data_IF_619733019760
#
_entry.id   IF_619733019760
#
_cell.length_a   1.000
_cell.length_b   1.000
_cell.length_c   1.000
_cell.angle_alpha   90.00
_cell.angle_beta   90.00
_cell.angle_gamma   90.00
#
_symmetry.space_group_name_H-M   'P 1'
#
loop_
_entity.id
_entity.type
_entity.pdbx_description
1 polymer ?
#
# COMPACT_ATOMS: atom_id res chain seq x y z
N UNK A 1 8.99 -29.58 -29.49
CA UNK A 1 8.47 -28.57 -29.01
C UNK A 1 7.72 -28.16 -28.05
N UNK A 2 7.89 -27.64 -26.70
CA UNK A 2 6.90 -27.75 -25.84
C UNK A 2 6.57 -26.47 -25.09
N UNK A 3 5.24 -26.20 -25.67
CA UNK A 3 4.53 -25.18 -25.44
C UNK A 3 4.53 -24.52 -23.66
N UNK A 4 5.65 -24.63 -23.15
CA UNK A 4 5.15 -23.82 -21.57
C UNK A 4 4.28 -22.74 -21.60
N UNK A 5 3.12 -22.36 -21.10
CA UNK A 5 2.14 -21.70 -20.88
C UNK A 5 2.73 -21.24 -19.80
N UNK A 6 3.04 -20.41 -19.56
CA UNK A 6 3.62 -19.96 -18.20
C UNK A 6 2.38 -18.80 -17.85
N UNK A 7 1.52 -18.99 -16.70
CA UNK A 7 0.83 -18.26 -16.32
C UNK A 7 0.89 -16.77 -15.76
N UNK A 8 0.34 -15.93 -16.03
CA UNK A 8 1.42 -14.78 -15.43
C UNK A 8 0.36 -14.06 -13.98
N UNK A 9 1.67 -13.20 -13.94
CA UNK A 9 1.83 -12.58 -12.63
C UNK A 9 0.82 -11.47 -11.99
N UNK A 10 0.76 -10.99 -10.78
CA UNK A 10 0.02 -9.64 -11.03
C UNK A 10 0.09 -9.04 -9.45
N UNK A 11 -0.18 -7.77 -9.06
CA UNK A 11 -0.03 -7.14 -7.87
C UNK A 11 -1.45 -6.36 -7.38
N UNK A 12 -1.61 -5.93 -6.60
CA UNK A 12 -2.85 -5.10 -5.75
C UNK A 12 -2.65 -4.08 -5.31
N UNK A 13 -3.25 -3.18 -5.53
CA UNK A 13 -3.52 -1.62 -4.48
C UNK A 13 -3.73 -2.15 -2.79
N UNK A 14 -3.38 -1.33 -1.96
CA UNK A 14 -3.35 -1.99 -0.55
C UNK A 14 -4.84 -1.56 -0.33
N UNK A 15 -5.45 -2.42 0.58
CA UNK A 15 -6.72 -2.46 1.84
C UNK A 15 -6.95 -1.23 2.11
N UNK A 16 -7.49 -0.36 2.53
CA UNK A 16 -8.01 0.22 3.86
C UNK A 16 -7.61 -0.45 5.26
N UNK A 17 -7.22 -0.12 5.86
CA UNK A 17 -6.70 1.32 6.18
C UNK A 17 -5.31 1.72 5.68
N UNK A 18 -4.32 0.69 5.17
CA UNK A 18 -3.38 0.51 4.81
C UNK A 18 -2.50 2.07 4.43
N UNK A 19 -2.97 2.87 3.61
CA UNK A 19 -2.10 4.20 3.08
C UNK A 19 -2.12 5.25 4.62
N UNK A 20 -2.86 5.64 5.72
CA UNK A 20 -2.93 5.88 6.38
C UNK A 20 -2.25 5.17 7.70
N UNK A 21 -2.02 3.90 7.35
CA UNK A 21 -0.35 3.34 7.92
C UNK A 21 0.77 3.02 7.99
N UNK A 22 0.81 3.87 6.34
CA UNK A 22 2.24 3.61 5.54
C UNK A 22 2.25 2.93 4.84
N UNK A 23 1.37 1.68 4.49
CA UNK A 23 1.70 0.95 3.37
C UNK A 23 1.56 1.68 1.95
N UNK A 24 2.12 0.92 1.03
CA UNK A 24 2.76 1.73 -0.71
C UNK A 24 1.21 1.86 -1.12
N UNK A 25 0.39 2.68 -1.50
CA UNK A 25 -1.09 2.64 -1.94
C UNK A 25 -0.69 3.20 -3.18
N UNK A 26 0.23 3.23 -4.42
CA UNK A 26 0.38 3.51 -5.85
C UNK A 26 -0.64 2.15 -6.32
N UNK A 27 -1.86 2.87 -7.51
CA UNK A 27 -2.14 2.12 -8.04
C UNK A 27 -1.73 1.01 -9.02
N UNK A 28 -2.13 -0.24 -9.28
CA UNK A 28 -1.50 -1.23 -9.87
C UNK A 28 -1.14 -0.98 -11.85
N UNK A 29 0.17 -1.26 -12.39
CA UNK A 29 0.27 -0.96 -13.44
C UNK A 29 -0.07 -2.19 -14.54
N UNK A 30 -0.47 -3.26 -13.68
CA UNK A 30 -1.03 -4.69 -13.95
C UNK A 30 -2.44 -5.42 -13.98
N UNK A 31 -3.20 -5.61 -14.39
CA UNK A 31 -4.19 -6.37 -14.19
C UNK A 31 -3.74 -7.71 -12.71
N UNK A 32 -4.59 -7.57 -11.94
CA UNK A 32 -4.18 -8.52 -10.99
C UNK A 32 -5.65 -8.72 -10.35
N UNK A 33 -5.42 -10.65 -9.45
CA UNK A 33 -6.13 -10.94 -8.51
C UNK A 33 -5.58 -11.32 -7.42
N UNK A 34 -5.45 -11.03 -6.70
CA UNK A 34 -4.48 -11.23 -5.14
C UNK A 34 -5.04 -11.53 -3.58
N UNK A 35 -4.81 -12.35 -2.95
CA UNK A 35 -5.29 -13.04 -1.88
C UNK A 35 -4.10 -12.81 -0.74
N UNK A 36 -4.63 -12.62 0.21
CA UNK A 36 -3.56 -12.43 1.79
C UNK A 36 -4.05 -12.27 3.22
N UNK A 37 -2.93 -11.92 4.03
CA UNK A 37 -3.15 -11.56 5.08
C UNK A 37 -2.73 -10.09 5.19
N UNK A 38 -3.49 -9.15 5.52
CA UNK A 38 -2.68 -7.54 6.57
C UNK A 38 -3.06 -7.75 7.66
N UNK A 39 -1.98 -7.20 8.03
CA UNK A 39 -1.96 -6.74 9.25
C UNK A 39 -1.71 -5.17 9.97
N UNK A 40 -2.38 -4.44 10.77
CA UNK A 40 -2.05 -3.44 11.03
C UNK A 40 -2.45 -3.26 12.75
N UNK A 41 -1.53 -2.53 13.35
CA UNK A 41 -1.48 -1.46 14.66
C UNK A 41 -2.01 -0.36 14.99
N UNK A 42 -2.77 0.14 15.75
CA UNK A 42 -3.07 1.39 16.43
C UNK A 42 -2.85 1.65 17.63
N UNK A 43 -2.38 2.28 18.10
CA UNK A 43 -2.53 2.51 20.12
C UNK A 43 -2.83 3.67 19.71
N UNK A 44 -3.34 4.32 21.17
CA UNK A 44 -4.63 5.53 21.51
C UNK A 44 -3.58 6.41 21.96
N UNK A 45 -2.73 6.12 22.55
CA UNK A 45 -1.25 7.13 23.31
C UNK A 45 -0.28 7.68 22.20
N UNK A 46 0.14 8.83 22.57
CA UNK A 46 1.18 9.74 22.11
C UNK A 46 2.51 9.44 22.42
N UNK A 47 3.57 9.96 21.96
CA UNK A 47 5.39 10.07 22.26
C UNK A 47 5.52 9.86 24.08
N UNK A 48 4.55 10.54 24.81
CA UNK A 48 4.81 10.82 25.82
C UNK A 48 3.91 9.46 26.76
N UNK A 49 3.19 9.14 26.28
CA UNK A 49 2.37 7.50 27.08
C UNK A 49 0.46 8.18 27.33
N UNK A 50 0.41 9.48 26.84
CA UNK A 50 -0.52 10.09 27.03
C UNK A 50 -1.94 10.10 26.00
N UNK A 51 -3.14 9.53 26.33
CA UNK A 51 -3.93 9.70 25.13
C UNK A 51 -4.38 10.38 24.68
N UNK A 52 -4.20 10.84 22.84
CA UNK A 52 -4.20 11.59 22.02
C UNK A 52 -5.94 11.72 21.05
N UNK A 53 -6.34 10.48 21.36
CA UNK A 53 -8.09 10.39 20.66
C UNK A 53 -8.91 10.22 21.08
N UNK A 54 -10.16 10.34 21.12
CA UNK A 54 -11.33 10.05 22.04
C UNK A 54 -11.34 8.17 21.36
N UNK A 55 -10.76 7.31 20.87
CA UNK A 55 -11.26 6.27 20.94
C UNK A 55 -10.96 5.27 21.86
N UNK A 56 -9.90 5.59 22.57
CA UNK A 56 -9.58 4.38 23.69
C UNK A 56 -9.13 3.34 23.36
N UNK A 57 -9.28 2.89 22.77
CA UNK A 57 -8.89 1.35 22.52
C UNK A 57 -7.70 0.75 21.90
N UNK A 58 -7.13 -0.09 21.96
CA UNK A 58 -5.97 0.01 21.40
C UNK A 58 -6.25 -1.62 20.28
N UNK A 59 -5.90 -1.36 18.73
CA UNK A 59 -6.55 -1.82 18.07
C UNK A 59 -5.45 -2.72 17.10
N UNK A 60 -5.47 -4.19 16.90
CA UNK A 60 -4.80 -4.77 15.74
C UNK A 60 -5.99 -5.28 14.97
N UNK A 61 -5.72 -4.33 13.51
CA UNK A 61 -6.64 -5.24 12.42
C UNK A 61 -5.93 -6.24 11.57
N UNK A 62 -6.48 -7.40 12.01
CA UNK A 62 -5.88 -8.84 10.81
C UNK A 62 -7.16 -9.16 10.23
N UNK A 63 -6.82 -8.87 8.80
CA UNK A 63 -7.56 -9.37 8.02
C UNK A 63 -7.24 -9.90 6.78
N UNK A 64 -8.32 -10.80 6.22
CA UNK A 64 -7.88 -11.43 4.70
C UNK A 64 -8.52 -10.35 4.05
N UNK A 65 -7.32 -10.26 3.43
CA UNK A 65 -7.72 -9.08 1.68
C UNK A 65 -7.73 -9.61 0.47
N UNK A 66 -8.66 -10.07 -0.31
CA UNK A 66 -8.58 -9.67 -1.39
C UNK A 66 -8.90 -8.58 -2.27
N UNK A 67 -7.77 -8.38 -3.89
CA UNK A 67 -8.02 -7.31 -4.41
C UNK A 67 -7.83 -8.06 -6.07
N UNK A 68 -8.51 -7.11 -6.54
CA UNK A 68 -8.77 -7.25 -8.03
C UNK A 68 -8.71 -6.10 -9.03
N UNK A 69 -7.72 -6.13 -10.06
CA UNK A 69 -7.22 -5.18 -10.75
C UNK A 69 -7.23 -5.16 -12.05
N UNK A 70 -7.94 -4.42 -12.81
CA UNK A 70 -8.52 -4.93 -14.52
C UNK A 70 -7.95 -3.63 -15.42
N UNK A 71 -7.54 -3.80 -16.33
CA UNK A 71 -6.94 -2.71 -17.07
C UNK A 71 -8.06 -2.72 -18.64
N UNK A 72 -8.37 -1.72 -18.79
CA UNK A 72 -9.36 -2.05 -19.62
C UNK A 72 -8.98 -1.69 -21.56
N UNK A 73 -9.75 -2.57 -21.96
CA UNK A 73 -9.49 -2.28 -23.61
C UNK A 73 -10.56 -1.90 -24.42
N UNK A 74 -10.11 -1.39 -25.68
CA UNK A 74 -11.17 -0.90 -26.59
C UNK A 74 -11.81 0.73 -26.14
N UNK A 75 -12.66 0.91 -25.96
CA UNK A 75 -13.31 1.80 -25.73
C UNK A 75 -12.79 2.97 -24.46
N UNK A 76 -12.13 1.97 -24.31
CA UNK A 76 -11.72 2.67 -21.97
C UNK A 76 -10.24 2.12 -22.09
N UNK A 77 -9.62 1.62 -23.46
CA UNK A 77 -8.15 1.76 -23.39
C UNK A 77 -7.02 2.73 -22.52
N UNK A 78 -6.42 2.17 -21.98
CA UNK A 78 -5.92 2.95 -20.63
C UNK A 78 -6.21 3.59 -18.93
N UNK A 79 -7.50 3.40 -18.86
CA UNK A 79 -8.52 3.17 -17.77
C UNK A 79 -8.00 1.71 -17.19
N UNK A 80 -7.79 1.35 -16.06
CA UNK A 80 -8.32 0.88 -14.77
C UNK A 80 -8.95 0.75 -13.61
N UNK A 81 -9.50 -0.43 -13.35
CA UNK A 81 -10.62 -0.50 -11.96
C UNK A 81 -9.99 -1.24 -10.94
N UNK A 82 -10.14 -0.74 -10.11
CA UNK A 82 -9.69 -1.65 -9.04
C UNK A 82 -10.66 -1.74 -7.76
N UNK A 83 -11.14 -3.02 -7.52
CA UNK A 83 -12.04 -3.60 -6.56
C UNK A 83 -11.40 -4.29 -4.98
N UNK A 84 -10.75 -3.95 -3.80
CA UNK A 84 -10.64 -4.54 -2.79
C UNK A 84 -11.42 -5.18 -1.53
N UNK A 85 -11.15 -5.98 -1.01
CA UNK A 85 -11.84 -6.25 0.23
C UNK A 85 -11.95 -6.76 1.35
N UNK A 86 -11.79 -6.40 2.23
CA UNK A 86 -11.10 -6.99 3.27
C UNK A 86 -11.92 -7.54 4.72
N UNK A 87 -11.58 -8.29 5.02
CA UNK A 87 -12.62 -9.15 6.65
C UNK A 87 -11.64 -9.68 7.59
N UNK A 88 -11.77 -9.56 8.64
CA UNK A 88 -11.51 -9.92 9.95
C UNK A 88 -11.65 -9.61 10.94
N UNK A 89 -11.30 -10.45 11.95
CA UNK A 89 -11.17 -10.19 13.84
C UNK A 89 -10.39 -9.06 13.77
N UNK A 90 -10.96 -7.56 14.44
CA UNK A 90 -9.91 -6.58 15.44
C UNK A 90 -9.93 -7.35 16.58
N UNK A 91 -8.48 -7.52 16.67
CA UNK A 91 -7.79 -8.70 18.03
C UNK A 91 -6.36 -7.87 18.09
N UNK A 92 -5.83 -7.26 19.21
CA UNK A 92 -4.03 -6.97 19.20
C UNK A 92 -3.29 -8.45 19.14
N UNK A 93 -3.62 -9.47 19.33
CA UNK A 93 -2.70 -10.59 18.36
C UNK A 93 -3.10 -10.52 17.39
N UNK A 94 -1.79 -11.54 16.30
CA UNK A 94 -0.86 -11.22 16.51
C UNK A 94 0.34 -9.85 16.32
N UNK A 95 -0.42 -8.56 16.13
CA UNK A 95 0.00 -7.52 15.48
C UNK A 95 0.74 -7.02 16.80
N UNK A 96 0.27 -7.01 18.26
CA UNK A 96 0.97 -6.67 19.66
C UNK A 96 2.36 -7.48 20.02
N UNK A 97 2.48 -8.71 19.42
CA UNK A 97 3.59 -9.50 19.61
C UNK A 97 4.52 -9.52 18.85
N UNK A 98 4.33 -9.03 17.39
CA UNK A 98 5.01 -8.62 16.27
C UNK A 98 5.79 -7.07 16.43
N UNK A 99 4.95 -6.37 17.23
CA UNK A 99 5.46 -5.18 17.77
C UNK A 99 6.49 -4.81 18.72
N UNK A 100 5.95 -5.61 19.98
CA UNK A 100 6.32 -5.20 21.08
C UNK A 100 7.39 -6.54 21.50
N UNK A 101 7.14 -7.71 21.18
CA UNK A 101 8.09 -9.03 21.26
C UNK A 101 9.02 -9.33 20.34
N UNK A 102 9.01 -8.36 19.03
CA UNK A 102 9.82 -8.80 18.04
C UNK A 102 10.31 -7.43 17.57
N UNK A 103 9.90 -6.77 17.46
CA UNK A 103 10.68 -5.23 16.42
C UNK A 103 10.90 -4.40 17.78
N UNK A 104 10.39 -4.25 19.07
CA UNK A 104 10.91 -3.64 20.21
C UNK A 104 11.63 -4.27 21.37
N UNK A 105 11.82 -5.34 21.36
CA UNK A 105 12.70 -6.29 22.55
C UNK A 105 13.40 -7.20 21.80
N UNK A 106 13.72 -7.34 20.35
CA UNK A 106 14.14 -8.30 20.25
C UNK A 106 15.34 -7.44 18.74
N UNK A 107 14.83 -6.97 18.46
CA UNK A 107 15.39 -5.74 17.07
C UNK A 107 15.98 -4.54 17.17
N UNK A 108 15.46 -3.99 17.93
CA UNK A 108 15.71 -2.37 18.27
C UNK A 108 15.82 -2.36 19.65
N UNK A 109 15.92 -3.20 20.59
CA UNK A 109 15.72 -2.72 22.17
C UNK A 109 15.26 -1.48 22.51
N UNK A 110 14.29 -1.03 22.07
CA UNK A 110 13.13 -0.10 22.41
C UNK A 110 12.13 -0.42 23.47
N UNK A 111 11.93 0.55 24.51
CA UNK A 111 10.83 0.14 25.29
C UNK A 111 9.28 0.28 24.45
N UNK A 112 8.59 -0.91 25.05
CA UNK A 112 7.45 -1.24 24.31
C UNK A 112 6.03 -0.35 24.46
N UNK A 113 4.98 -0.51 23.44
CA UNK A 113 4.07 0.73 23.85
C UNK A 113 3.35 0.38 24.24
N UNK A 114 2.87 1.15 25.06
CA UNK A 114 1.63 0.72 25.74
C UNK A 114 0.40 0.41 25.08
N UNK A 115 -0.66 -0.23 26.05
CA UNK A 115 -1.36 -1.15 25.49
C UNK A 115 -2.94 -0.91 26.54
N UNK A 116 -3.84 -0.49 25.67
CA UNK A 116 -5.01 0.63 26.50
C UNK A 116 -5.96 -1.29 26.60
N UNK A 117 -7.20 -0.55 26.21
CA UNK A 117 -8.43 -1.27 26.29
C UNK A 117 -8.50 -1.72 25.27
N UNK A 118 -8.16 -3.54 25.23
CA UNK A 118 -8.27 -4.23 23.60
C UNK A 118 -9.92 -3.93 22.99
N UNK A 119 -10.05 -3.87 21.43
CA UNK A 119 -10.80 -3.49 21.20
C UNK A 119 -11.28 -5.29 20.60
N UNK A 120 -12.23 -5.85 20.56
CA UNK A 120 -12.68 -7.36 20.21
C UNK A 120 -13.95 -7.27 19.30
N UNK A 121 -13.84 -7.59 17.94
CA UNK A 121 -14.83 -7.05 16.66
C UNK A 121 -14.49 -7.79 15.96
N UNK A 122 -15.58 -8.10 15.19
CA UNK A 122 -15.08 -7.89 13.42
C UNK A 122 -15.09 -7.19 12.49
N UNK A 123 -14.16 -6.56 11.84
CA UNK A 123 -14.40 -5.38 11.10
C UNK A 123 -14.10 -6.28 10.04
N UNK A 124 -14.63 -5.35 8.51
CA UNK A 124 -14.21 -5.17 6.95
C UNK A 124 -14.52 -3.97 6.24
N UNK A 125 -13.72 -3.76 5.44
CA UNK A 125 -13.36 -2.81 4.63
C UNK A 125 -13.59 -3.35 3.08
N UNK A 126 -14.02 -2.22 2.35
CA UNK A 126 -14.19 -2.56 1.16
C UNK A 126 -13.57 -1.06 0.42
N UNK A 127 -12.54 -1.50 -1.16
CA UNK A 127 -12.17 -0.06 -1.40
C UNK A 127 -12.89 -0.31 -2.85
N UNK A 128 -12.53 0.74 -3.65
CA UNK A 128 -12.98 0.68 -5.36
C UNK A 128 -12.32 1.99 -5.73
N UNK A 129 -11.75 2.08 -6.66
CA UNK A 129 -10.99 2.77 -7.48
C UNK A 129 -11.31 2.78 -8.76
N UNK A 130 -10.86 3.77 -9.53
CA UNK A 130 -10.66 3.87 -10.98
C UNK A 130 -9.49 4.64 -11.14
N UNK A 131 -8.74 4.47 -12.03
CA UNK A 131 -7.07 5.37 -12.90
C UNK A 131 -7.08 5.26 -13.98
N UNK A 132 -6.70 6.53 -14.58
CA UNK A 132 -6.50 6.79 -15.70
C UNK A 132 -4.77 7.01 -15.86
N UNK A 133 -4.18 6.18 -17.00
CA UNK A 133 -2.73 5.81 -17.30
C UNK A 133 -2.39 6.79 -17.90
N UNK A 134 -1.40 7.21 -18.20
CA UNK A 134 -0.63 7.52 -19.10
C UNK A 134 0.87 6.99 -18.87
N UNK A 135 1.59 7.27 -20.33
CA UNK A 135 2.74 7.22 -20.85
C UNK A 135 4.11 8.23 -20.44
N UNK A 136 5.11 7.90 -20.51
CA UNK A 136 6.50 8.66 -20.73
C UNK A 136 7.45 7.65 -21.92
N UNK A 137 8.12 8.49 -22.92
CA UNK A 137 8.68 8.22 -23.93
C UNK A 137 9.54 6.70 -23.44
N UNK A 138 9.42 5.74 -24.15
CA UNK A 138 9.47 4.64 -23.65
C UNK A 138 9.12 3.38 -22.93
N UNK A 139 8.27 4.12 -21.95
CA UNK A 139 7.49 3.51 -21.13
C UNK A 139 5.98 3.31 -20.67
N UNK A 140 5.31 2.35 -20.67
CA UNK A 140 3.57 2.83 -20.45
C UNK A 140 3.07 2.74 -19.47
N UNK A 141 2.17 3.12 -19.35
CA UNK A 141 1.11 2.94 -17.87
C UNK A 141 2.24 3.67 -16.86
N UNK A 142 3.09 4.96 -16.85
CA UNK A 142 3.74 5.46 -15.70
C UNK A 142 2.95 6.57 -14.88
N UNK A 143 2.68 7.33 -15.79
CA UNK A 143 1.99 8.49 -14.90
C UNK A 143 0.37 8.02 -14.65
N UNK A 144 -0.22 8.20 -13.49
CA UNK A 144 -1.68 7.82 -13.58
C UNK A 144 -2.37 9.32 -12.59
N UNK A 145 -3.80 9.45 -12.60
CA UNK A 145 -4.48 9.86 -11.91
C UNK A 145 -5.98 9.48 -12.15
N UNK A 146 -6.28 9.19 -10.84
CA UNK A 146 -7.60 8.15 -10.51
C UNK A 146 -8.21 8.79 -9.19
N UNK A 147 -9.20 8.57 -8.82
CA UNK A 147 -9.75 8.47 -7.90
C UNK A 147 -10.81 7.39 -7.00
N UNK A 148 -11.30 7.02 -5.98
CA UNK A 148 -11.95 6.12 -5.48
C UNK A 148 -12.94 6.59 -4.46
N UNK A 149 -13.50 5.44 -3.58
CA UNK A 149 -13.69 5.52 -1.83
C UNK A 149 -13.56 4.08 -1.88
N UNK A 150 -13.86 4.57 -0.60
CA UNK A 150 -13.45 3.51 0.49
C UNK A 150 -14.51 3.22 1.52
N UNK A 151 -15.16 2.36 2.13
CA UNK A 151 -16.19 2.01 3.06
C UNK A 151 -16.36 0.83 3.99
N UNK A 152 -16.31 0.58 5.32
CA UNK A 152 -16.47 -0.60 6.19
C UNK A 152 -16.57 0.08 7.40
N UNK A 153 -16.47 -1.08 8.37
CA UNK A 153 -16.83 -0.86 9.61
C UNK A 153 -15.79 0.54 10.15
N UNK A 154 -14.71 0.43 10.13
CA UNK A 154 -13.83 1.40 10.47
C UNK A 154 -14.26 2.80 10.22
N UNK A 155 -14.10 3.23 9.00
CA UNK A 155 -14.59 4.43 8.50
C UNK A 155 -14.65 4.61 6.97
N UNK A 156 -14.90 5.38 6.44
CA UNK A 156 -15.76 5.95 5.27
C UNK A 156 -14.69 6.74 4.57
N UNK A 157 -13.95 6.62 3.04
CA UNK A 157 -13.04 8.12 2.85
C UNK A 157 -14.06 8.32 1.49
N UNK A 158 -13.66 8.98 0.63
CA UNK A 158 -13.63 9.60 -1.03
C UNK A 158 -12.17 10.22 -0.56
N UNK A 159 -11.84 9.75 -2.27
CA UNK A 159 -10.21 10.03 -2.24
C UNK A 159 -9.72 10.26 -4.02
N UNK A 160 -8.72 11.36 -4.21
CA UNK A 160 -8.34 11.19 -5.25
C UNK A 160 -6.92 11.38 -5.61
N UNK A 161 -5.97 10.83 -6.35
CA UNK A 161 -4.65 10.48 -6.24
C UNK A 161 -4.41 10.74 -7.52
N UNK A 162 -2.81 11.29 -7.72
CA UNK A 162 -2.04 11.49 -9.23
C UNK A 162 -0.89 11.19 -8.68
N UNK A 163 0.31 10.99 -9.74
CA UNK A 163 1.73 10.67 -9.33
C UNK A 163 2.23 9.79 -10.82
N UNK A 164 3.31 9.40 -10.46
CA UNK A 164 3.62 8.33 -11.67
C UNK A 164 4.75 7.03 -10.44
N UNK A 165 4.10 6.27 -11.55
CA UNK A 165 4.61 4.89 -11.26
C UNK A 165 5.69 4.33 -11.81
N UNK A 166 6.69 3.17 -10.80
CA UNK A 166 7.99 2.57 -11.25
C UNK A 166 8.35 2.98 -12.51
N UNK A 167 8.74 4.49 -12.67
CA UNK A 167 9.32 5.10 -13.73
C UNK A 167 10.52 4.87 -13.99
N UNK A 168 11.63 4.21 -15.14
CA UNK A 168 12.69 4.19 -15.30
C UNK A 168 13.37 5.08 -15.86
N UNK A 169 14.45 6.24 -15.29
CA UNK A 169 15.18 7.23 -16.25
C UNK A 169 16.27 6.53 -16.98
N UNK A 170 16.39 5.54 -17.17
CA UNK A 170 17.54 4.82 -17.98
C UNK A 170 16.82 4.48 -19.08
N UNK A 171 15.68 4.01 -18.82
CA UNK A 171 14.88 3.16 -20.26
C UNK A 171 14.24 4.54 -21.05
N UNK A 172 13.77 5.68 -20.45
CA UNK A 172 13.50 7.23 -20.93
C UNK A 172 14.52 7.40 -21.61
N UNK A 173 15.98 7.85 -21.11
CA UNK A 173 17.28 7.87 -22.06
C UNK A 173 17.77 7.09 -23.37
N UNK A 174 17.33 5.71 -22.68
CA UNK A 174 18.03 5.02 -23.81
C UNK A 174 16.91 5.38 -25.15
N UNK A 175 15.56 5.14 -25.24
CA UNK A 175 14.63 5.91 -25.93
C UNK A 175 15.09 6.61 -26.69
N UNK A 176 15.16 8.06 -26.21
CA UNK A 176 15.10 9.66 -26.61
C UNK A 176 16.67 9.56 -26.92
N UNK A 177 18.00 8.82 -26.84
CA UNK A 177 19.59 8.88 -27.18
C UNK A 177 19.68 7.86 -27.55
N UNK A 178 19.19 6.41 -27.80
CA UNK A 178 20.22 5.83 -27.91
C UNK A 178 19.87 4.46 -26.84
N UNK A 179 20.40 3.49 -27.23
CA UNK A 179 21.02 2.60 -25.82
C UNK A 179 21.91 2.77 -25.18
N UNK A 180 22.36 3.02 -24.42
CA UNK A 180 23.26 3.16 -23.33
C UNK A 180 24.27 1.50 -22.70
N UNK A 181 25.30 1.55 -23.38
CA UNK A 181 25.79 0.24 -22.70
C UNK A 181 26.69 0.29 -21.85
N UNK A 182 26.75 -0.25 -20.62
CA UNK A 182 28.30 -0.26 -19.96
C UNK A 182 27.55 -0.85 -18.84
N UNK A 183 28.16 -0.85 -17.17
CA UNK A 183 28.21 -1.63 -16.70
C UNK A 183 27.59 -0.90 -15.43
N UNK A 184 27.83 0.82 -16.03
CA UNK A 184 26.90 1.38 -14.96
C UNK A 184 25.28 1.64 -15.36
N UNK A 185 25.20 1.74 -17.11
CA UNK A 185 23.38 1.34 -17.45
C UNK A 185 22.88 0.05 -16.97
N UNK A 186 23.93 -1.05 -16.60
CA UNK A 186 23.21 -2.21 -16.32
C UNK A 186 22.84 -2.69 -15.07
N UNK A 187 23.50 -1.74 -13.85
CA UNK A 187 23.71 -1.72 -12.82
C UNK A 187 22.06 -0.83 -12.49
N UNK A 188 22.23 0.11 -12.96
CA UNK A 188 20.91 1.08 -12.73
C UNK A 188 20.14 0.97 -13.75
N UNK A 189 19.90 -0.17 -14.63
CA UNK A 189 18.83 -0.71 -15.22
C UNK A 189 17.38 -0.84 -15.10
N UNK A 190 17.83 -1.74 -13.71
CA UNK A 190 16.40 -2.01 -13.05
C UNK A 190 16.19 -0.98 -11.86
N UNK A 191 16.77 -0.03 -11.67
CA UNK A 191 16.29 1.20 -10.82
C UNK A 191 15.24 1.90 -11.19
N UNK A 192 13.85 2.20 -10.24
CA UNK A 192 12.79 2.48 -10.74
C UNK A 192 12.23 3.74 -9.87
N UNK A 193 11.94 4.43 -9.98
CA UNK A 193 10.90 5.70 -9.30
C UNK A 193 9.49 5.97 -9.24
N UNK A 194 9.13 5.95 -7.95
CA UNK A 194 7.45 6.32 -8.26
C UNK A 194 7.06 7.31 -7.01
N UNK A 195 6.09 8.25 -7.24
CA UNK A 195 6.17 9.63 -6.35
C UNK A 195 4.47 9.81 -6.92
N UNK A 196 3.36 10.01 -5.46
CA UNK A 196 2.13 9.94 -5.38
C UNK A 196 1.53 11.30 -4.65
N UNK A 197 0.91 11.64 -4.63
CA UNK A 197 -0.08 12.75 -4.03
C UNK A 197 -1.45 12.06 -3.99
N UNK A 198 -2.04 12.42 -2.21
CA UNK A 198 -3.31 12.00 -2.84
C UNK A 198 -4.19 12.78 -1.77
N UNK A 199 -5.25 13.67 -1.84
CA UNK A 199 -6.17 14.23 -1.19
C UNK A 199 -7.64 13.06 -0.34
N UNK A 200 -8.37 13.34 0.39
CA UNK A 200 -9.40 12.26 1.10
C UNK A 200 -10.14 13.39 1.66
N UNK A 201 -11.10 12.87 1.79
CA UNK A 201 -12.48 13.90 2.98
C UNK A 201 -12.88 12.09 3.25
N UNK A 202 -12.33 12.41 4.58
CA UNK A 202 -12.94 10.88 5.66
C UNK A 202 -14.27 11.49 6.30
N UNK A 203 -14.88 10.02 6.86
CA UNK A 203 -16.08 10.33 7.66
C UNK A 203 -16.03 9.18 8.60
N UNK A 204 -17.08 9.06 8.95
CA UNK A 204 -16.85 8.61 10.83
C UNK A 204 -17.58 6.69 10.03
N UNK A 205 -16.75 6.07 10.81
CA UNK A 205 -17.41 4.41 10.49
C UNK A 205 -17.89 4.02 11.99
N UNK A 206 -18.49 2.68 12.10
CA UNK A 206 -19.02 2.27 13.51
C UNK A 206 -17.54 2.33 14.50
N UNK A 207 -15.92 1.84 14.10
CA UNK A 207 -15.15 2.01 14.88
C UNK A 207 -14.38 3.56 15.13
N UNK A 208 -14.22 3.94 14.50
CA UNK A 208 -13.52 5.57 14.37
C UNK A 208 -14.67 6.63 14.35
N UNK A 209 -14.63 7.19 15.00
CA UNK A 209 -15.94 8.18 15.20
C UNK A 209 -15.47 10.06 15.72
N UNK A 210 -14.05 10.27 15.68
CA UNK A 210 -13.50 11.09 15.69
C UNK A 210 -12.08 11.73 14.48
N UNK A 211 -12.86 11.24 13.68
CA UNK A 211 -11.94 11.44 12.54
C UNK A 211 -11.59 13.15 11.66
N UNK A 212 -10.53 13.42 11.16
CA UNK A 212 -10.34 14.84 10.42
C UNK A 212 -11.21 14.84 9.14
N UNK A 213 -11.53 15.63 9.05
CA UNK A 213 -12.46 16.12 8.32
C UNK A 213 -11.50 15.69 6.74
N UNK A 214 -10.92 15.85 6.02
CA UNK A 214 -10.05 16.07 5.12
C UNK A 214 -8.28 15.58 5.33
N UNK A 215 -8.17 14.67 4.84
CA UNK A 215 -6.51 13.67 4.77
C UNK A 215 -6.05 13.87 3.37
N UNK A 216 -4.47 14.36 3.68
CA UNK A 216 -3.70 14.38 3.01
C UNK A 216 -2.41 13.62 2.75
N UNK A 217 -2.17 12.72 1.61
CA UNK A 217 -1.02 11.85 1.89
C UNK A 217 0.29 12.11 0.94
N UNK A 218 1.54 12.31 1.15
CA UNK A 218 2.27 11.52 -0.12
C UNK A 218 3.24 10.85 0.20
N UNK A 219 3.68 9.87 -1.18
CA UNK A 219 4.11 8.72 -1.14
C UNK A 219 5.45 8.97 -2.19
N UNK A 220 6.65 8.32 -1.62
CA UNK A 220 7.73 8.46 -2.33
C UNK A 220 8.42 7.18 -2.63
N UNK A 221 9.02 6.36 -3.60
CA UNK A 221 9.76 5.09 -3.36
C UNK A 221 10.72 5.31 -4.51
N UNK A 222 11.29 4.30 -4.12
CA UNK A 222 12.82 3.69 -4.76
C UNK A 222 12.46 2.05 -4.85
N UNK A 223 12.65 1.83 -6.14
CA UNK A 223 12.62 0.19 -6.27
C UNK A 223 13.55 -0.15 -7.14
N UNK A 224 14.14 -1.37 -6.85
CA UNK A 224 15.32 -2.42 -7.54
C UNK A 224 14.50 -3.52 -7.87
N UNK A 225 14.58 -3.79 -9.34
CA UNK A 225 13.82 -5.31 -9.81
C UNK A 225 13.93 -5.16 -11.24
N UNK A 226 13.52 -7.01 -11.80
CA UNK A 226 13.14 -6.89 -12.83
C UNK A 226 12.19 -7.13 -13.31
N UNK A 227 11.43 -7.26 -14.29
CA UNK A 227 9.66 -7.16 -14.87
C UNK A 227 10.29 -7.76 -16.22
N UNK A 228 8.88 -8.38 -16.63
CA UNK A 228 8.13 -8.74 -17.64
C UNK A 228 7.90 -7.37 -18.35
N UNK A 229 8.69 -7.50 -19.82
CA UNK A 229 8.12 -6.50 -20.72
C UNK A 229 6.72 -5.95 -21.03
N UNK A 230 6.23 -6.71 -21.39
CA UNK A 230 5.15 -7.23 -21.99
C UNK A 230 3.98 -6.96 -21.11
N UNK A 231 4.31 -7.26 -19.76
CA UNK A 231 3.12 -7.31 -18.61
C UNK A 231 3.58 -6.21 -17.38
N UNK A 232 4.53 -5.65 -17.80
CA UNK A 232 4.69 -4.83 -16.57
C UNK A 232 5.23 -5.45 -15.08
N UNK A 233 5.12 -6.68 -15.30
CA UNK A 233 4.80 -7.45 -13.90
C UNK A 233 6.43 -7.79 -13.14
N UNK A 234 6.34 -7.79 -12.12
CA UNK A 234 7.90 -7.74 -11.19
C UNK A 234 8.12 -9.09 -11.10
N UNK A 235 8.94 -9.44 -11.38
CA UNK A 235 9.68 -11.34 -11.32
C UNK A 235 10.04 -11.10 -10.01
N UNK A 236 11.16 -10.34 -10.20
CA UNK A 236 11.88 -10.05 -8.33
C UNK A 236 11.44 -8.45 -8.09
N UNK A 237 11.10 -7.59 -6.86
CA UNK A 237 11.79 -6.43 -6.86
C UNK A 237 11.97 -6.00 -5.31
N UNK A 238 12.08 -5.21 -4.95
CA UNK A 238 12.75 -5.04 -3.23
C UNK A 238 12.42 -3.21 -3.68
N UNK A 239 11.53 -2.91 -2.97
CA UNK A 239 11.66 -1.56 -2.77
C UNK A 239 11.02 -0.63 -1.37
N UNK A 240 11.41 0.71 -1.38
CA UNK A 240 11.63 1.22 -0.33
C UNK A 240 10.95 2.15 -0.50
N UNK A 241 10.18 2.79 0.72
CA UNK A 241 9.58 3.60 0.54
C UNK A 241 9.53 5.00 1.48
N UNK A 242 8.58 6.12 1.82
CA UNK A 242 8.99 7.01 2.55
C UNK A 242 7.11 7.69 2.47
N UNK A 243 6.60 7.59 3.32
CA UNK A 243 5.02 8.53 3.29
C UNK A 243 4.65 9.32 4.10
N UNK A 244 4.48 10.51 4.39
CA UNK A 244 3.94 11.83 5.06
C UNK A 244 2.44 11.60 4.56
N UNK A 245 1.75 11.61 5.65
CA UNK A 245 0.12 11.43 5.84
C UNK A 245 -0.14 12.59 7.07
N UNK A 246 -1.44 13.79 6.73
CA UNK A 246 -1.46 14.60 7.58
C UNK A 246 -1.96 14.10 8.86
N UNK A 247 -2.60 12.90 8.71
CA UNK A 247 -2.82 12.08 9.83
C UNK A 247 -4.62 11.80 10.02
N UNK A 248 -5.19 10.95 9.97
CA UNK A 248 -7.10 10.69 10.01
C UNK A 248 -7.63 10.53 11.25
N UNK A 249 -6.65 10.76 12.36
CA UNK A 249 -7.53 11.13 13.79
C UNK A 249 -7.25 12.61 14.78
N UNK A 250 -8.10 13.27 14.75
CA UNK A 250 -7.98 14.64 15.58
C UNK A 250 -7.64 14.14 16.96
N UNK A 251 -7.01 15.23 16.86
CA UNK A 251 -6.28 15.43 18.59
C UNK A 251 -7.33 15.43 19.26
N UNK A 252 -6.67 15.49 21.12
CA UNK A 252 -8.09 16.14 21.86
C UNK A 252 -7.79 17.66 21.64
N UNK A 253 -7.44 18.73 21.09
CA UNK A 253 -7.91 19.83 20.41
C UNK A 253 -8.09 20.18 18.92
N UNK A 254 -8.61 19.13 18.22
CA UNK A 254 -9.09 19.10 16.69
C UNK A 254 -8.13 19.15 16.14
N UNK A 255 -6.82 19.45 16.15
CA UNK A 255 -5.29 19.11 15.33
C UNK A 255 -5.41 17.57 14.96
N UNK A 256 -4.98 17.49 13.50
CA UNK A 256 -4.30 15.60 13.35
C UNK A 256 -3.48 15.63 13.63
N UNK A 257 -3.03 14.05 13.72
CA UNK A 257 -1.83 13.92 14.11
C UNK A 257 -1.05 13.79 12.87
N UNK A 258 -0.04 14.60 12.33
CA UNK A 258 0.90 13.68 11.24
C UNK A 258 1.66 12.98 11.28
N UNK A 259 1.79 11.80 10.22
CA UNK A 259 2.21 10.96 10.79
C UNK A 259 3.58 10.42 9.14
N UNK A 260 4.50 9.92 9.82
CA UNK A 260 5.20 9.59 8.62
C UNK A 260 6.17 7.97 9.01
N UNK A 261 6.00 7.46 7.95
CA UNK A 261 6.51 5.91 7.43
C UNK A 261 7.49 5.58 7.25
N UNK A 262 8.51 5.00 7.25
CA UNK A 262 8.87 3.90 6.39
C UNK A 262 8.11 2.82 5.82
N UNK A 263 8.81 2.36 4.43
CA UNK A 263 8.11 0.90 4.21
C UNK A 263 8.78 0.47 3.27
N UNK A 264 9.05 -1.05 3.76
CA UNK A 264 9.89 -2.36 2.94
C UNK A 264 9.05 -3.14 2.21
N UNK A 265 9.17 -3.49 0.82
CA UNK A 265 8.49 -4.20 0.49
C UNK A 265 9.21 -5.39 -0.67
N UNK A 266 9.09 -6.79 -0.25
CA UNK A 266 10.00 -7.82 -1.07
C UNK A 266 8.42 -8.12 -2.13
N UNK A 267 9.05 -8.36 -3.32
CA UNK A 267 8.14 -9.00 -4.38
C UNK A 267 9.17 -10.48 -5.02
N UNK A 268 8.74 -11.45 -4.66
CA UNK A 268 9.10 -12.26 -5.03
C UNK A 268 8.14 -13.42 -5.74
N UNK A 269 7.17 -13.49 -7.12
CA UNK A 269 6.40 -13.85 -7.73
C UNK A 269 6.39 -15.64 -7.28
N UNK A 270 4.56 -15.83 -6.77
CA UNK A 270 3.99 -15.58 -6.88
C UNK A 270 3.27 -14.41 -5.12
N UNK A 271 4.60 -14.47 -4.58
CA UNK A 271 4.45 -13.01 -3.11
C UNK A 271 4.42 -12.25 -3.26
N UNK A 272 3.86 -11.12 -2.33
CA UNK A 272 4.05 -10.45 -2.10
C UNK A 272 4.45 -10.09 -0.43
N UNK A 273 5.79 -9.61 0.11
CA UNK A 273 6.00 -9.10 1.51
C UNK A 273 5.88 -7.48 1.49
N UNK A 274 5.01 -6.96 2.30
CA UNK A 274 5.35 -5.45 2.76
C UNK A 274 5.06 -5.35 4.19
N UNK A 275 6.05 -4.35 4.79
CA UNK A 275 5.86 -3.90 6.43
C UNK A 275 6.52 -2.40 6.10
N UNK A 276 5.80 -1.90 7.33
CA UNK A 276 5.87 -0.17 7.32
C UNK A 276 5.69 -0.45 8.66
N UNK A 277 6.48 1.19 9.51
CA UNK A 277 6.59 1.49 10.80
C UNK A 277 6.92 3.04 10.45
N UNK A 278 5.89 4.15 11.74
CA UNK A 278 5.90 5.42 12.17
C UNK A 278 7.43 5.63 12.90
N UNK A 279 8.47 4.88 12.91
CA UNK A 279 9.75 5.57 13.48
C UNK A 279 10.54 6.68 13.13
N UNK A 280 10.14 7.05 11.52
CA UNK A 280 10.31 8.47 11.20
C UNK A 280 9.76 9.49 12.05
N UNK A 281 8.36 8.99 12.76
CA UNK A 281 7.81 10.06 13.59
C UNK A 281 8.53 10.15 15.31
N UNK A 282 9.55 9.18 15.15
CA UNK A 282 10.12 9.37 16.59
C UNK A 282 8.97 8.69 17.94
N UNK A 283 7.85 8.51 17.40
CA UNK A 283 6.47 8.60 17.91
C UNK A 283 5.85 6.68 18.64
N UNK A 284 5.90 5.80 17.79
CA UNK A 284 5.67 4.10 17.66
C UNK A 284 4.48 4.86 18.25
N UNK A 285 3.47 5.75 17.92
CA UNK A 285 1.93 5.90 18.62
C UNK A 285 1.07 6.48 18.06
N UNK A 286 -0.40 6.25 17.58
CA UNK A 286 -1.57 5.93 16.77
C UNK A 286 -1.46 4.75 15.47
N UNK A 287 -1.36 5.35 14.19
CA UNK A 287 -1.10 4.24 13.58
C UNK A 287 0.39 3.80 13.11
N UNK A 288 0.95 2.52 13.38
CA UNK A 288 2.10 2.34 14.48
C UNK A 288 3.14 1.06 13.57
N UNK A 289 2.85 0.45 13.37
CA UNK A 289 3.25 -0.86 12.51
C UNK A 289 2.32 -1.99 11.68
N UNK A 290 2.73 -2.13 10.42
CA UNK A 290 1.68 -2.89 10.31
C UNK A 290 2.88 -4.27 9.29
N UNK A 291 1.86 -4.73 8.30
CA UNK A 291 2.48 -5.84 7.28
C UNK A 291 1.39 -6.76 6.99
N UNK A 292 1.67 -6.58 5.25
CA UNK A 292 1.10 -7.66 4.63
C UNK A 292 1.82 -8.98 3.85
N UNK A 293 0.84 -10.40 3.41
CA UNK A 293 2.03 -10.90 2.90
C UNK A 293 0.39 -11.69 1.77
N UNK A 294 0.88 -11.05 0.71
CA UNK A 294 -0.22 -11.53 -0.05
C UNK A 294 0.41 -12.57 -1.08
N UNK A 295 -0.41 -13.09 -2.12
CA UNK A 295 -0.06 -14.16 -2.91
C UNK A 295 -1.18 -13.88 -4.42
N UNK A 296 -0.50 -13.87 -5.33
CA UNK A 296 -1.32 -13.60 -6.60
C UNK A 296 -1.49 -14.98 -7.12
N UNK A 297 -3.21 -14.93 -6.89
CA UNK A 297 -4.17 -16.22 -7.79
C UNK A 297 -4.21 -15.41 -9.10
N UNK A 298 -3.45 -14.86 -10.19
CA UNK A 298 -3.96 -14.63 -11.55
C UNK A 298 -3.30 -15.68 -12.24
N UNK A 299 -2.79 -16.58 -11.91
CA UNK A 299 -2.70 -17.81 -12.45
C UNK A 299 -3.47 -18.85 -12.09
N UNK A 300 -4.62 -18.95 -11.10
CA UNK A 300 -5.65 -20.04 -11.69
C UNK A 300 -6.81 -19.25 -12.28
N UNK A 301 -7.00 -18.03 -13.03
CA UNK A 301 -7.72 -17.46 -13.80
C UNK A 301 -7.72 -17.85 -15.19
N UNK A 302 -8.48 -17.95 -16.29
CA UNK A 302 -8.64 -18.30 -17.72
C UNK A 302 -8.49 -17.03 -18.46
N UNK A 303 -7.59 -17.33 -19.41
CA UNK A 303 -6.77 -16.35 -20.11
C UNK A 303 -7.74 -15.14 -20.50
N UNK A 304 -9.58 -15.54 -20.73
CA UNK A 304 -10.34 -14.51 -21.02
C UNK A 304 -10.04 -13.28 -19.69
N UNK A 305 -10.14 -14.03 -18.59
CA UNK A 305 -10.49 -12.77 -17.55
C UNK A 305 -8.56 -12.35 -17.48
N UNK A 306 -7.69 -12.39 -18.28
CA UNK A 306 -6.26 -11.64 -17.86
C UNK A 306 -6.30 -10.53 -18.44
N UNK A 307 -7.20 -10.14 -19.56
CA UNK A 307 -7.30 -8.76 -19.93
C UNK A 307 -6.14 -8.19 -20.97
N UNK A 308 -5.56 -9.60 -21.69
CA UNK A 308 -4.38 -9.35 -23.11
C UNK A 308 -5.40 -8.83 -24.20
#
# INVERSE_FOLDING_TARGET
MSWWIFPQPARSESSAPGIHWGALDFPDQEPVLTTGLSIFRFTEFNGEGERFNGIRETIGLNLITTSWTRHWSNSLEGWSTNLTFGIGPTRNQPSESLQNDFVHDQLFDIPQVPVGTKRKETDFTISGSITRWGELPGQRRILFLGGGGQTGSLYQELFARGGFRRWSPLKTIDYLSGTQNGWIADLFRPLRLSGMVRAGRLFNGAAFQDLANHSFAAQGSLSYGWYDEKTLRPLFEVEIGATIDSGMFNGNQGNSLEERFWTVAIRAHPFTFETWNDQLNGQDFGPTYGGKLMMDLSFLLPDSWKGQ
#
